data_IF_716559163767
#
_entry.id   IF_716559163767
#
_cell.length_a   1.000
_cell.length_b   1.000
_cell.length_c   1.000
_cell.angle_alpha   90.00
_cell.angle_beta   90.00
_cell.angle_gamma   90.00
#
_symmetry.space_group_name_H-M   'P 1'
#
loop_
_entity.id
_entity.type
_entity.pdbx_description
1 polymer ?
#
# COMPACT_ATOMS: atom_id res chain seq x y z
N UNK A 1 32.08 17.29 61.19
CA UNK A 1 30.44 16.49 60.64
C UNK A 1 30.33 17.46 60.01
N UNK A 2 30.42 19.01 59.66
CA UNK A 2 29.28 19.99 58.70
C UNK A 2 29.91 19.67 57.24
N UNK A 3 30.57 18.99 57.21
CA UNK A 3 30.87 18.70 55.65
C UNK A 3 30.02 18.06 54.70
N UNK A 4 29.30 16.84 55.46
CA UNK A 4 28.82 15.63 54.66
C UNK A 4 27.26 16.69 54.18
N UNK A 5 26.16 17.32 54.98
CA UNK A 5 25.30 18.43 54.70
C UNK A 5 25.63 18.60 53.06
N UNK A 6 26.74 19.20 53.02
CA UNK A 6 26.23 20.21 51.79
C UNK A 6 26.55 19.31 50.49
N UNK A 7 27.45 18.32 50.40
CA UNK A 7 27.69 17.30 49.34
C UNK A 7 26.39 16.62 48.89
N UNK A 8 25.53 16.29 50.14
CA UNK A 8 24.10 15.30 50.08
C UNK A 8 23.06 16.66 49.39
N UNK A 9 22.95 17.71 49.37
CA UNK A 9 22.50 18.54 49.31
C UNK A 9 22.82 19.20 47.03
N UNK A 10 23.62 19.36 47.18
CA UNK A 10 23.97 19.25 45.72
C UNK A 10 23.70 17.70 44.81
N UNK A 11 24.12 16.33 45.43
CA UNK A 11 23.43 15.03 44.75
C UNK A 11 21.90 15.03 44.68
N UNK A 12 21.13 15.78 45.73
CA UNK A 12 20.19 15.95 45.85
C UNK A 12 19.57 16.77 44.88
N UNK A 13 19.95 17.87 44.62
CA UNK A 13 19.79 18.84 43.73
C UNK A 13 20.00 18.22 41.76
N UNK A 14 20.97 17.83 41.82
CA UNK A 14 21.64 16.84 40.56
C UNK A 14 20.25 16.01 40.01
N UNK A 15 20.32 14.93 41.21
CA UNK A 15 19.59 14.01 41.06
C UNK A 15 18.02 14.29 40.59
N UNK A 16 17.61 15.68 41.53
CA UNK A 16 16.31 16.28 40.91
C UNK A 16 16.28 16.52 39.38
N UNK A 17 17.65 17.35 38.98
CA UNK A 17 17.27 17.99 37.79
C UNK A 17 17.13 16.60 36.44
N UNK A 18 18.24 15.54 36.72
CA UNK A 18 18.00 14.54 36.00
C UNK A 18 16.23 13.83 35.80
N UNK A 19 15.81 13.85 36.75
CA UNK A 19 14.82 13.32 37.15
C UNK A 19 13.30 14.15 36.23
N UNK A 20 13.68 15.40 36.79
CA UNK A 20 12.81 16.65 35.93
C UNK A 20 13.17 16.80 34.07
N UNK A 21 14.06 16.30 33.59
CA UNK A 21 14.63 16.11 32.47
C UNK A 21 13.93 14.87 31.59
N UNK A 22 14.10 14.03 32.42
CA UNK A 22 13.76 13.13 31.90
C UNK A 22 12.05 12.37 32.06
N UNK A 23 11.66 13.26 33.26
CA UNK A 23 10.10 13.40 32.62
C UNK A 23 9.57 14.10 32.06
N UNK A 24 10.59 15.66 31.85
CA UNK A 24 10.13 16.45 30.75
C UNK A 24 10.66 16.10 29.27
N UNK A 25 11.16 15.04 28.98
CA UNK A 25 11.83 14.17 28.03
C UNK A 25 10.43 12.93 27.71
N UNK A 26 9.99 12.58 28.70
CA UNK A 26 8.67 11.10 28.39
C UNK A 26 6.97 12.07 28.10
N UNK A 27 7.12 13.17 28.66
CA UNK A 27 6.13 13.96 28.33
C UNK A 27 5.99 14.78 26.98
N UNK A 28 7.29 15.08 26.34
CA UNK A 28 7.57 15.98 25.32
C UNK A 28 7.58 14.56 24.21
N UNK A 29 6.66 13.20 24.51
CA UNK A 29 6.92 12.26 23.51
C UNK A 29 8.75 11.56 22.84
N UNK A 30 9.42 12.31 23.95
CA UNK A 30 11.07 11.44 22.89
C UNK A 30 10.92 9.95 23.59
N UNK A 31 10.46 9.52 24.21
CA UNK A 31 10.39 7.78 25.05
C UNK A 31 8.81 7.80 23.99
N UNK A 32 8.06 7.84 24.21
CA UNK A 32 6.78 7.86 23.53
C UNK A 32 6.36 7.54 22.32
N UNK A 33 7.14 7.12 21.55
CA UNK A 33 6.86 6.13 20.30
C UNK A 33 7.80 5.00 19.97
N UNK A 34 7.83 4.20 20.72
CA UNK A 34 8.77 3.19 20.53
C UNK A 34 8.00 2.33 19.97
N UNK A 35 8.27 2.54 18.19
CA UNK A 35 7.46 2.13 16.83
C UNK A 35 7.99 0.08 17.92
N UNK A 36 6.40 -0.64 17.75
CA UNK A 36 6.40 -1.90 17.52
C UNK A 36 7.35 -2.32 17.41
N UNK A 37 8.41 -3.11 17.88
CA UNK A 37 8.84 -3.92 16.97
C UNK A 37 8.92 -4.85 15.87
N UNK A 38 7.71 -4.92 15.46
CA UNK A 38 6.98 -6.20 14.40
C UNK A 38 7.15 -5.21 13.69
N UNK A 39 6.36 -3.86 13.80
CA UNK A 39 6.21 -2.97 13.00
C UNK A 39 7.80 -2.77 12.05
N UNK A 40 8.67 -2.67 12.46
CA UNK A 40 9.78 -2.14 12.43
C UNK A 40 10.30 -3.52 11.18
N UNK A 41 9.90 -4.56 11.85
CA UNK A 41 10.47 -5.63 11.21
C UNK A 41 9.81 -5.98 9.94
N UNK A 42 8.35 -5.73 9.82
CA UNK A 42 7.75 -5.79 8.28
C UNK A 42 7.84 -4.31 7.74
N UNK A 43 8.16 -3.42 8.07
CA UNK A 43 8.39 -2.08 6.85
C UNK A 43 9.82 -2.82 6.65
N UNK A 44 11.00 -3.43 7.12
CA UNK A 44 12.40 -4.16 6.60
C UNK A 44 11.81 -5.01 5.70
N UNK A 45 10.80 -5.44 5.63
CA UNK A 45 10.21 -6.80 4.92
C UNK A 45 9.99 -6.38 3.56
N UNK A 46 8.55 -5.07 3.94
CA UNK A 46 8.19 -4.23 3.19
C UNK A 46 8.91 -3.81 1.99
N UNK A 47 10.14 -3.71 2.03
CA UNK A 47 11.30 -3.01 1.38
C UNK A 47 11.32 -4.40 0.33
N UNK A 48 11.74 -5.51 0.83
CA UNK A 48 12.24 -6.27 -0.61
C UNK A 48 10.64 -6.70 -0.47
N UNK A 49 9.47 -6.79 -0.20
CA UNK A 49 8.14 -7.40 -0.70
C UNK A 49 8.11 -6.69 -2.11
N UNK A 50 8.21 -5.39 -1.86
CA UNK A 50 7.64 -4.53 -2.58
C UNK A 50 8.55 -3.54 -4.28
N UNK A 51 9.51 -4.18 -3.73
CA UNK A 51 10.78 -4.03 -4.71
C UNK A 51 10.88 -4.88 -6.02
N UNK A 52 9.92 -6.10 -5.68
CA UNK A 52 9.91 -6.91 -7.13
C UNK A 52 10.87 -7.94 -6.97
N UNK A 53 11.63 -8.14 -6.04
CA UNK A 53 12.72 -9.37 -6.13
C UNK A 53 11.93 -10.33 -5.18
N UNK A 54 10.80 -10.18 -3.89
CA UNK A 54 10.37 -10.89 -3.00
C UNK A 54 9.99 -12.33 -3.89
N UNK A 55 10.37 -13.49 -3.44
CA UNK A 55 10.36 -14.57 -3.64
C UNK A 55 8.62 -14.71 -2.90
N UNK A 56 7.96 -16.27 -3.36
CA UNK A 56 7.08 -16.66 -2.86
C UNK A 56 6.41 -16.66 -1.56
N UNK A 57 7.82 -17.15 -0.54
CA UNK A 57 7.78 -17.49 0.37
C UNK A 57 7.51 -16.15 1.65
N UNK A 58 9.02 -15.19 0.70
CA UNK A 58 9.09 -13.70 1.66
C UNK A 58 7.75 -13.41 1.17
N UNK A 59 6.55 -13.24 0.55
CA UNK A 59 5.33 -12.55 0.55
C UNK A 59 4.61 -13.38 1.03
N UNK A 60 4.48 -14.52 1.42
CA UNK A 60 3.70 -15.03 2.11
C UNK A 60 3.72 -15.43 3.52
N UNK A 61 5.27 -14.99 4.00
CA UNK A 61 5.16 -14.36 5.22
C UNK A 61 4.84 -13.21 5.22
N UNK A 62 5.48 -12.49 4.80
CA UNK A 62 4.83 -10.66 4.87
C UNK A 62 3.42 -10.51 5.09
N UNK A 63 2.17 -11.53 4.27
CA UNK A 63 0.90 -11.15 4.51
C UNK A 63 0.95 -12.19 5.76
N UNK A 64 0.92 -12.54 6.07
CA UNK A 64 1.37 -13.61 7.37
C UNK A 64 1.17 -12.79 8.70
N UNK A 65 2.73 -11.98 9.02
CA UNK A 65 2.74 -11.13 9.83
C UNK A 65 1.69 -9.71 9.86
N UNK A 66 1.04 -9.36 8.44
CA UNK A 66 0.57 -8.56 8.67
C UNK A 66 -0.65 -8.90 9.15
N UNK A 67 -0.75 -9.59 8.47
CA UNK A 67 -2.42 -10.61 9.25
C UNK A 67 -2.28 -10.43 11.00
N UNK A 68 -1.08 -10.68 11.78
CA UNK A 68 -0.98 -10.68 12.72
C UNK A 68 -0.80 -9.43 13.96
N UNK A 69 -0.85 -8.43 13.25
CA UNK A 69 -0.66 -6.81 13.82
C UNK A 69 -2.36 -6.74 13.64
N UNK A 70 -2.23 -5.68 14.96
CA UNK A 70 -3.77 -5.28 15.08
C UNK A 70 -3.87 -4.00 13.75
N UNK A 71 -5.29 -3.71 13.88
CA UNK A 71 -5.87 -2.58 13.17
C UNK A 71 -4.85 -1.49 13.19
N UNK A 72 -4.12 -1.17 14.37
CA UNK A 72 -3.20 0.53 14.32
C UNK A 72 -2.15 -0.18 14.41
N UNK A 73 -1.55 -1.23 14.22
CA UNK A 73 -0.34 -1.75 13.77
C UNK A 73 -0.40 -1.66 11.97
N UNK A 74 -1.23 -2.37 11.65
CA UNK A 74 -1.36 -1.90 10.33
C UNK A 74 -1.52 -1.06 9.89
N UNK A 75 -2.55 -0.04 10.26
CA UNK A 75 -2.36 1.23 9.58
C UNK A 75 -1.23 2.18 9.80
N UNK A 76 -0.38 1.75 11.18
CA UNK A 76 0.61 2.58 10.88
C UNK A 76 1.40 2.13 10.18
N UNK A 77 2.21 0.84 9.96
CA UNK A 77 2.92 0.14 8.91
C UNK A 77 2.42 0.62 7.44
N UNK A 78 1.04 0.91 7.32
CA UNK A 78 0.84 1.25 6.23
C UNK A 78 1.03 3.09 6.03
N UNK A 79 1.09 4.24 6.67
CA UNK A 79 1.31 5.09 6.78
C UNK A 79 2.68 5.69 6.86
N UNK A 80 3.03 4.74 7.55
CA UNK A 80 4.94 4.87 7.61
C UNK A 80 5.41 4.25 5.63
N UNK A 81 4.58 3.21 5.14
CA UNK A 81 5.32 2.53 4.42
C UNK A 81 4.67 3.84 2.87
N UNK A 82 3.68 4.54 3.18
CA UNK A 82 3.18 5.25 1.94
C UNK A 82 3.90 6.31 1.43
N UNK A 83 4.98 6.93 1.55
CA UNK A 83 5.75 7.90 0.76
C UNK A 83 6.56 7.21 -0.26
N UNK A 84 6.77 5.91 0.63
CA UNK A 84 7.71 4.92 -0.80
C UNK A 84 6.95 4.63 -1.37
N UNK A 85 5.75 4.18 -1.30
CA UNK A 85 4.60 3.56 -2.26
C UNK A 85 4.60 4.60 -3.22
N UNK A 86 4.36 5.99 -2.88
CA UNK A 86 3.83 7.12 -3.55
C UNK A 86 5.03 7.43 -4.57
N UNK A 87 6.46 7.41 -3.73
CA UNK A 87 7.65 7.61 -4.92
C UNK A 87 7.44 6.64 -6.05
N UNK A 88 7.54 5.36 -5.43
CA UNK A 88 7.49 4.27 -6.36
C UNK A 88 6.29 4.23 -7.62
N UNK A 89 5.26 4.77 -7.06
CA UNK A 89 4.27 4.93 -8.18
C UNK A 89 4.60 5.62 -8.83
N UNK A 90 5.07 7.01 -8.23
CA UNK A 90 5.51 8.33 -9.36
C UNK A 90 6.69 7.79 -10.57
N UNK A 91 7.65 7.06 -9.58
CA UNK A 91 8.54 6.80 -10.83
C UNK A 91 8.10 5.76 -12.46
N UNK A 92 7.73 4.72 -11.49
CA UNK A 92 6.56 4.08 -12.73
C UNK A 92 5.90 4.63 -13.66
N UNK A 93 5.42 5.58 -13.28
CA UNK A 93 4.40 6.79 -13.74
C UNK A 93 4.81 7.35 -14.60
N UNK A 94 6.11 7.85 -14.64
CA UNK A 94 6.94 8.87 -15.19
C UNK A 94 7.97 7.83 -16.26
N UNK A 95 8.28 7.05 -15.81
CA UNK A 95 9.09 6.12 -16.62
C UNK A 95 7.94 5.62 -17.51
N UNK A 96 6.61 5.07 -17.69
CA UNK A 96 6.09 4.71 -18.33
C UNK A 96 5.99 5.37 -19.38
N UNK A 97 5.85 7.29 -19.04
CA UNK A 97 5.46 8.16 -20.09
C UNK A 97 6.13 8.74 -21.31
N UNK A 98 7.76 8.26 -20.53
CA UNK A 98 8.97 8.17 -20.98
C UNK A 98 8.95 7.95 -22.06
N UNK A 99 8.05 6.84 -22.12
CA UNK A 99 8.45 5.48 -23.29
C UNK A 99 8.34 6.24 -25.10
N UNK A 100 8.25 5.51 -26.12
CA UNK A 100 8.66 6.28 -27.16
C UNK A 100 7.03 6.10 -27.53
N UNK A 101 6.13 6.64 -28.05
CA UNK A 101 4.39 6.41 -28.30
C UNK A 101 4.46 5.03 -28.50
N UNK A 102 5.18 4.80 -29.50
CA UNK A 102 4.51 3.13 -30.15
C UNK A 102 4.25 2.21 -29.22
N UNK A 103 5.91 2.25 -28.28
CA UNK A 103 5.62 1.51 -27.20
C UNK A 103 4.74 1.77 -26.36
N UNK A 104 4.68 3.08 -25.70
CA UNK A 104 3.47 3.53 -24.91
C UNK A 104 2.07 2.81 -25.37
N UNK A 105 1.66 3.02 -26.67
CA UNK A 105 0.81 2.26 -27.15
C UNK A 105 0.48 0.57 -26.76
N UNK A 106 1.32 0.21 -27.09
CA UNK A 106 2.11 -1.37 -26.66
C UNK A 106 1.58 -1.83 -24.98
N UNK A 107 2.24 -1.09 -24.53
CA UNK A 107 2.13 -1.20 -22.94
C UNK A 107 0.29 -0.77 -22.08
N UNK A 108 -0.49 0.25 -23.08
CA UNK A 108 -1.82 0.45 -23.12
C UNK A 108 -2.68 -1.03 -23.39
N UNK A 109 -2.50 -1.37 -24.21
CA UNK A 109 -3.12 -2.29 -25.26
C UNK A 109 -2.57 -3.36 -24.26
N UNK A 110 -1.80 -4.26 -24.16
CA UNK A 110 -1.13 -4.97 -22.86
C UNK A 110 -1.87 -5.28 -21.53
N UNK A 111 -2.52 -3.83 -20.79
CA UNK A 111 -2.76 -3.39 -19.81
C UNK A 111 -4.06 -3.90 -20.21
N UNK A 112 -4.68 -3.43 -21.27
CA UNK A 112 -6.27 -3.91 -21.78
C UNK A 112 -6.82 -5.44 -21.61
N UNK A 113 -5.54 -6.07 -22.66
CA UNK A 113 -6.03 -7.46 -23.09
C UNK A 113 -5.74 -8.46 -20.97
N UNK A 114 -4.86 -8.15 -20.51
CA UNK A 114 -4.89 -8.36 -19.05
C UNK A 114 -6.01 -8.15 -18.06
N UNK A 115 -6.48 -6.98 -18.20
CA UNK A 115 -8.08 -6.27 -18.05
C UNK A 115 -9.47 -7.48 -18.60
N UNK A 116 -8.82 -7.62 -19.71
CA UNK A 116 -10.18 -8.40 -20.55
C UNK A 116 -10.06 -10.27 -19.62
N UNK A 117 -8.48 -10.65 -20.33
CA UNK A 117 -8.29 -11.60 -19.46
C UNK A 117 -8.97 -12.16 -17.99
N UNK A 118 -8.26 -11.52 -17.20
CA UNK A 118 -8.92 -10.94 -15.66
C UNK A 118 -10.29 -10.80 -15.36
N UNK A 119 -10.63 -10.47 -16.60
CA UNK A 119 -12.67 -10.35 -16.52
C UNK A 119 -13.30 -11.38 -16.53
N UNK A 120 -13.10 -12.33 -17.59
CA UNK A 120 -12.91 -13.67 -18.25
C UNK A 120 -12.57 -14.71 -17.53
N UNK A 121 -11.74 -14.51 -16.79
CA UNK A 121 -11.06 -15.76 -15.93
C UNK A 121 -12.11 -15.34 -14.02
N UNK A 122 -12.85 -14.73 -13.82
CA UNK A 122 -14.11 -14.20 -12.89
C UNK A 122 -14.95 -14.39 -13.83
N UNK A 123 -15.43 -14.17 -14.67
CA UNK A 123 -16.61 -15.17 -15.54
C UNK A 123 -17.02 -16.48 -14.94
N UNK A 124 -15.55 -17.07 -15.65
CA UNK A 124 -15.88 -18.56 -15.52
C UNK A 124 -15.68 -19.09 -13.99
N UNK A 125 -15.04 -18.41 -12.99
CA UNK A 125 -15.02 -18.78 -11.76
C UNK A 125 -16.65 -18.43 -10.98
N UNK A 126 -17.05 -17.62 -11.86
CA UNK A 126 -18.46 -17.18 -10.94
C UNK A 126 -19.33 -18.54 -10.71
N UNK A 127 -19.18 -19.43 -11.74
CA UNK A 127 -19.82 -20.59 -11.80
C UNK A 127 -19.46 -21.50 -10.86
N UNK A 128 -18.77 -21.59 -10.47
CA UNK A 128 -18.06 -22.11 -9.54
C UNK A 128 -17.78 -21.98 -7.80
N UNK A 129 -18.66 -20.94 -7.76
CA UNK A 129 -19.03 -20.36 -6.30
C UNK A 129 -17.88 -19.72 -5.90
N UNK A 130 -17.94 -18.16 -5.34
CA UNK A 130 -17.39 -17.62 -4.96
C UNK A 130 -16.54 -17.71 -3.71
N UNK A 131 -15.32 -18.09 -4.47
CA UNK A 131 -14.35 -18.14 -2.90
C UNK A 131 -14.23 -17.19 -1.83
N UNK A 132 -15.57 -17.23 -1.04
CA UNK A 132 -15.53 -15.90 0.27
C UNK A 132 -15.91 -14.80 -0.08
N UNK A 133 -16.87 -14.81 -0.74
CA UNK A 133 -17.34 -13.24 -0.88
C UNK A 133 -18.41 -13.33 -1.85
N UNK A 134 -19.61 -13.24 -1.03
CA UNK A 134 -21.12 -13.28 -1.61
C UNK A 134 -21.35 -11.77 -2.52
N UNK A 135 -22.79 -12.30 -3.28
CA UNK A 135 -23.07 -11.04 -4.39
C UNK A 135 -23.57 -9.86 -3.91
N UNK A 136 -22.53 -8.95 -4.05
CA UNK A 136 -23.03 -7.71 -2.96
C UNK A 136 -21.29 -7.11 -2.51
N UNK A 137 -20.33 -8.00 -2.76
CA UNK A 137 -18.88 -7.60 -2.42
C UNK A 137 -18.35 -6.25 -2.98
N UNK A 138 -19.37 -4.61 -2.40
CA UNK A 138 -18.62 -3.97 -2.25
C UNK A 138 -19.13 -3.14 -1.01
N UNK A 139 -19.20 -4.09 0.27
CA UNK A 139 -19.23 -3.95 1.49
C UNK A 139 -18.33 -3.86 2.44
N UNK A 140 -16.99 -4.24 2.02
CA UNK A 140 -16.01 -4.39 2.45
C UNK A 140 -15.66 -3.32 3.33
N UNK A 141 -15.53 -3.29 4.92
CA UNK A 141 -15.71 -2.31 5.91
C UNK A 141 -16.03 -0.91 5.34
N UNK A 142 -16.31 -0.46 3.99
CA UNK A 142 -16.40 0.68 3.61
C UNK A 142 -17.99 0.67 3.32
N UNK A 143 -18.93 -0.17 3.17
CA UNK A 143 -20.10 -0.98 2.94
C UNK A 143 -21.05 0.31 4.36
N UNK A 144 -20.33 0.03 5.53
CA UNK A 144 -21.37 1.13 6.47
C UNK A 144 -21.20 2.46 6.50
N UNK A 145 -19.94 3.58 5.61
CA UNK A 145 -20.12 4.63 5.47
C UNK A 145 -20.90 5.66 5.14
N UNK A 146 -21.34 6.76 5.59
CA UNK A 146 -22.36 7.96 5.30
C UNK A 146 -21.60 7.91 4.07
N UNK A 147 -22.31 8.75 2.91
CA UNK A 147 -22.19 9.47 1.55
C UNK A 147 -20.87 10.44 2.13
N UNK A 148 -21.23 11.14 3.02
CA UNK A 148 -20.15 12.10 3.92
C UNK A 148 -18.83 11.65 3.97
N UNK A 149 -18.91 10.24 4.57
CA UNK A 149 -17.50 10.00 4.84
C UNK A 149 -16.78 9.64 3.78
N UNK A 150 -17.62 8.75 2.46
CA UNK A 150 -16.74 8.20 1.63
C UNK A 150 -16.80 9.75 1.01
N UNK A 151 -17.07 10.46 1.10
CA UNK A 151 -16.38 11.60 0.26
C UNK A 151 -15.05 12.50 1.24
N UNK A 152 -15.12 12.61 1.85
CA UNK A 152 -14.10 13.16 2.84
C UNK A 152 -12.89 11.88 2.60
N UNK A 153 -13.28 10.98 2.84
CA UNK A 153 -12.17 9.77 2.35
C UNK A 153 -11.62 9.47 0.81
N UNK A 154 -12.55 9.78 -0.16
CA UNK A 154 -12.06 10.14 -1.16
C UNK A 154 -11.18 11.58 -1.33
N UNK A 155 -11.48 12.27 -1.17
CA UNK A 155 -10.83 13.80 -0.90
C UNK A 155 -9.84 13.38 -0.38
N UNK A 156 -9.68 12.75 1.09
CA UNK A 156 -8.17 12.39 1.93
C UNK A 156 -7.17 11.79 0.73
N UNK A 157 -7.80 10.72 -0.02
CA UNK A 157 -6.99 9.69 -0.92
C UNK A 157 -6.73 10.58 -2.20
N UNK A 158 -7.10 11.39 -2.80
CA UNK A 158 -6.83 12.20 -3.20
C UNK A 158 -5.66 13.36 -3.32
N UNK A 159 -5.83 14.07 -2.35
CA UNK A 159 -4.67 15.01 -1.77
C UNK A 159 -3.57 14.35 -0.95
N UNK A 160 -3.76 12.73 -0.80
CA UNK A 160 -2.34 12.07 -1.09
C UNK A 160 -1.58 11.89 -2.19
N UNK A 161 -1.91 11.93 -3.09
CA UNK A 161 -1.70 12.19 -4.16
C UNK A 161 -0.75 13.70 -5.04
N UNK A 162 0.34 13.80 -5.46
CA UNK A 162 0.85 14.88 -5.88
C UNK A 162 -0.25 15.48 -6.93
N UNK A 163 -0.60 16.46 -7.74
CA UNK A 163 -1.46 17.02 -9.04
C UNK A 163 -1.40 16.39 -9.86
N UNK A 164 0.43 16.57 -10.37
CA UNK A 164 1.07 15.75 -11.28
C UNK A 164 0.73 14.77 -11.69
N UNK A 165 1.26 13.53 -10.38
CA UNK A 165 0.85 12.06 -10.54
C UNK A 165 -0.79 12.12 -10.91
N UNK A 166 -1.67 12.80 -10.27
CA UNK A 166 -3.12 12.52 -10.67
C UNK A 166 -3.37 12.67 -12.13
N UNK A 167 -2.79 13.57 -12.62
CA UNK A 167 -3.20 14.07 -14.15
C UNK A 167 -2.46 13.04 -14.98
N UNK A 168 -1.31 12.47 -14.57
CA UNK A 168 -1.15 11.43 -15.37
C UNK A 168 -1.82 9.85 -14.84
N UNK A 169 -2.30 9.73 -13.89
CA UNK A 169 -3.11 8.34 -13.90
C UNK A 169 -4.36 8.37 -14.20
N UNK A 170 -5.19 10.06 -14.53
CA UNK A 170 -6.61 9.95 -15.15
C UNK A 170 -6.00 10.06 -16.76
N UNK A 171 -5.19 10.31 -17.26
CA UNK A 171 -4.56 10.43 -18.89
C UNK A 171 -4.14 8.87 -19.10
N UNK A 172 -3.54 8.06 -18.34
CA UNK A 172 -3.65 6.79 -18.15
C UNK A 172 -4.43 6.01 -18.46
N UNK A 173 -5.45 6.60 -17.65
CA UNK A 173 -6.98 5.40 -17.16
C UNK A 173 -7.28 5.82 -18.75
N UNK A 174 -7.42 6.92 -19.23
CA UNK A 174 -8.09 7.58 -20.22
C UNK A 174 -7.96 6.86 -21.40
N UNK A 175 -6.25 6.35 -21.73
CA UNK A 175 -6.07 5.39 -22.55
C UNK A 175 -6.19 4.31 -22.65
N UNK A 176 -6.35 3.69 -21.86
CA UNK A 176 -6.54 2.14 -21.67
C UNK A 176 -8.32 1.78 -21.88
N UNK A 177 -8.93 2.89 -21.30
CA UNK A 177 -10.15 3.19 -21.52
C UNK A 177 -10.75 3.21 -22.88
N UNK A 178 -10.17 3.72 -23.58
CA UNK A 178 -10.24 3.93 -24.87
C UNK A 178 -9.91 2.41 -25.71
N UNK A 179 -8.84 2.53 -25.21
CA UNK A 179 -8.29 0.64 -26.22
C UNK A 179 -9.39 -0.09 -25.78
N UNK A 180 -10.04 -0.25 -24.65
CA UNK A 180 -10.81 -1.50 -24.32
C UNK A 180 -12.21 -0.83 -25.00
N UNK A 181 -12.43 0.47 -25.30
CA UNK A 181 -14.12 0.69 -25.89
C UNK A 181 -13.77 0.41 -27.66
N UNK A 182 -12.74 0.83 -28.17
CA UNK A 182 -12.04 -0.08 -29.53
C UNK A 182 -12.37 -1.21 -29.33
N UNK A 183 -12.21 -2.12 -28.52
CA UNK A 183 -12.61 -3.46 -28.92
C UNK A 183 -13.78 -3.81 -28.34
N UNK A 184 -14.83 -2.91 -27.84
CA UNK A 184 -15.84 -3.62 -27.79
C UNK A 184 -16.53 -3.84 -26.51
N UNK A 185 -14.96 -3.82 -25.20
CA UNK A 185 -15.46 -4.09 -23.97
C UNK A 185 -15.37 -2.86 -23.15
N UNK A 186 -16.52 -2.98 -21.85
CA UNK A 186 -16.17 -2.43 -20.80
C UNK A 186 -14.96 -1.21 -20.30
N UNK A 187 -15.27 -0.03 -20.16
CA UNK A 187 -14.38 0.91 -19.42
C UNK A 187 -14.21 0.36 -18.14
N UNK A 188 -12.93 0.58 -17.81
CA UNK A 188 -12.16 -0.28 -16.74
C UNK A 188 -13.13 0.29 -15.46
N UNK A 189 -13.55 -1.06 -14.61
CA UNK A 189 -14.13 -0.38 -13.30
C UNK A 189 -13.42 -0.10 -12.26
N UNK A 190 -13.40 0.23 -10.92
CA UNK A 190 -12.46 0.69 -9.48
C UNK A 190 -11.89 -0.90 -9.06
N UNK A 191 -12.53 -2.34 -9.66
CA UNK A 191 -11.95 -3.06 -9.73
C UNK A 191 -11.25 -3.68 -10.47
N UNK A 192 -10.95 -3.55 -11.41
CA UNK A 192 -10.01 -3.50 -12.42
C UNK A 192 -8.91 -2.47 -12.18
N UNK A 193 -8.84 -1.05 -12.05
CA UNK A 193 -8.12 -0.29 -11.34
C UNK A 193 -7.52 -1.02 -9.75
N UNK A 194 -8.10 -1.46 -9.55
CA UNK A 194 -7.49 -2.08 -8.01
C UNK A 194 -6.73 -3.59 -8.09
N UNK A 195 -6.92 -4.73 -9.23
CA UNK A 195 -6.19 -5.71 -9.84
C UNK A 195 -4.95 -5.02 -10.40
N UNK A 196 -4.87 -3.80 -10.86
CA UNK A 196 -3.85 -3.46 -12.05
C UNK A 196 -2.48 -2.72 -11.02
N UNK A 197 -3.13 -2.27 -9.15
CA UNK A 197 -2.41 -1.36 -8.97
C UNK A 197 -1.98 -2.05 -7.81
N UNK A 198 -2.58 -2.80 -7.77
CA UNK A 198 -2.81 -3.52 -6.23
C UNK A 198 -1.60 -5.01 -5.89
N UNK A 199 -0.71 -4.81 -6.85
CA UNK A 199 0.49 -6.17 -6.77
C UNK A 199 0.24 -7.54 -6.73
N UNK A 200 -1.45 -7.69 -6.36
CA UNK A 200 -1.19 -9.33 -5.94
C UNK A 200 -2.83 -9.92 -5.97
N UNK A 201 -3.34 -10.79 -7.00
CA UNK A 201 -3.93 -12.05 -6.77
C UNK A 201 -4.37 -12.59 -8.09
N UNK A 202 -4.31 -12.12 -9.00
CA UNK A 202 -4.14 -12.30 -10.69
C UNK A 202 -3.08 -13.43 -10.69
N UNK A 203 -3.15 -14.69 -10.24
CA UNK A 203 -2.09 -15.75 -10.99
C UNK A 203 -1.63 -15.35 -12.61
N UNK A 204 0.12 -14.96 -12.46
CA UNK A 204 0.60 -15.09 -13.62
C UNK A 204 0.00 -16.07 -14.50
N UNK A 205 -0.27 -15.98 -15.77
CA UNK A 205 -0.62 -17.24 -17.01
C UNK A 205 0.59 -17.98 -16.90
N UNK A 206 0.39 -19.70 -16.72
CA UNK A 206 0.86 -20.15 -16.64
C UNK A 206 2.91 -19.94 -17.35
N UNK A 207 3.89 -20.22 -16.77
CA UNK A 207 4.82 -20.57 -16.66
C UNK A 207 5.28 -22.15 -17.51
N UNK A 208 3.79 -22.51 -17.80
CA UNK A 208 3.97 -23.55 -18.28
C UNK A 208 4.49 -24.38 -19.91
N UNK A 209 5.67 -23.15 -20.27
CA UNK A 209 6.32 -23.42 -21.69
C UNK A 209 7.20 -24.20 -21.22
N UNK A 210 7.25 -25.83 -20.84
CA UNK A 210 8.00 -26.43 -21.38
C UNK A 210 7.76 -27.54 -22.50
N UNK A 211 8.46 -26.72 -23.94
CA UNK A 211 7.97 -26.85 -25.37
C UNK A 211 9.85 -27.98 -24.51
N UNK A 212 9.44 -29.25 -24.52
CA UNK A 212 9.98 -30.55 -24.84
C UNK A 212 10.08 -31.23 -26.27
N UNK A 213 10.78 -31.13 -26.86
CA UNK A 213 11.43 -31.72 -28.64
C UNK A 213 11.08 -32.79 -28.39
#
# INVERSE_FOLDING_TARGET
MKSNKKKNSLVAALVGLVFLLAAGAWALGVFGKSVDPRVLELEEQAKNVFGGDATEEQRAAFREGVQSLTDAQRRELFERGRPRMQEEASRRMNELFSLPKEQLQREISDRADRIVAARRERENRTDQGPPGGGPGGGGGRWGNMSEEQRDSRRKQMLDQFEPGMRAQFSEFRAMVNDELESRGEEPMSGRDMRAMFGGGRGGGPGGGGGRGA
#
